data_IF_941003170923
#
_entry.id   IF_941003170923
#
_cell.length_a   1.000
_cell.length_b   1.000
_cell.length_c   1.000
_cell.angle_alpha   90.00
_cell.angle_beta   90.00
_cell.angle_gamma   90.00
#
_symmetry.space_group_name_H-M   'P 1'
#
loop_
_entity.id
_entity.type
_entity.pdbx_description
1 polymer ?
#
# COMPACT_ATOMS: atom_id res chain seq x y z
N UNK A 1 -5.13 10.16 -24.22
CA UNK A 1 -4.10 9.27 -24.36
C UNK A 1 -3.16 10.54 -23.68
N UNK A 2 -2.95 11.38 -23.79
CA UNK A 2 -2.04 12.61 -23.09
C UNK A 2 -2.02 12.93 -21.92
N UNK A 3 -3.38 12.67 -21.39
CA UNK A 3 -3.83 13.57 -20.20
C UNK A 3 -3.67 12.87 -18.99
N UNK A 4 -3.00 11.37 -19.05
CA UNK A 4 -2.51 10.90 -17.62
C UNK A 4 -0.82 11.55 -17.55
N UNK A 5 -0.37 11.36 -18.67
CA UNK A 5 1.50 11.75 -18.59
C UNK A 5 1.35 13.16 -18.13
N UNK A 6 0.52 14.73 -18.86
CA UNK A 6 0.54 15.68 -17.99
C UNK A 6 0.33 16.44 -16.57
N UNK A 7 -0.58 15.44 -16.10
CA UNK A 7 -0.89 16.04 -15.06
C UNK A 7 -0.34 15.02 -13.79
N UNK A 8 0.39 13.67 -13.97
CA UNK A 8 1.20 13.36 -13.10
C UNK A 8 2.37 14.20 -13.05
N UNK A 9 2.91 14.27 -14.40
CA UNK A 9 4.46 15.44 -14.14
C UNK A 9 3.79 16.90 -13.86
N UNK A 10 3.06 17.61 -14.10
CA UNK A 10 2.86 18.51 -13.47
C UNK A 10 3.07 18.88 -11.76
N UNK A 11 1.78 17.81 -11.32
CA UNK A 11 1.80 17.72 -9.81
C UNK A 11 3.25 17.80 -8.97
N UNK A 12 4.00 16.62 -10.10
CA UNK A 12 5.65 16.47 -9.07
C UNK A 12 6.56 17.59 -9.51
N UNK A 13 5.97 18.28 -10.45
CA UNK A 13 7.10 19.09 -10.66
C UNK A 13 7.02 20.75 -10.37
N UNK A 14 5.85 20.97 -9.59
CA UNK A 14 6.02 21.99 -8.86
C UNK A 14 6.51 22.08 -7.00
N UNK A 15 7.47 23.07 -7.14
CA UNK A 15 7.83 23.43 -6.06
C UNK A 15 6.81 24.26 -5.69
N UNK A 16 6.19 23.18 -4.25
CA UNK A 16 5.44 24.12 -3.36
C UNK A 16 5.83 25.27 -2.31
N UNK A 17 6.03 26.05 -2.90
CA UNK A 17 6.44 26.45 -1.28
C UNK A 17 5.95 26.78 -0.20
N UNK A 18 6.73 25.92 0.78
CA UNK A 18 6.01 25.03 2.20
C UNK A 18 5.99 26.02 3.12
N UNK A 19 4.22 26.33 3.35
CA UNK A 19 3.34 26.90 4.44
C UNK A 19 4.30 26.39 5.53
N UNK A 20 4.44 27.52 6.91
CA UNK A 20 4.97 26.54 7.81
C UNK A 20 4.65 25.31 8.51
N UNK A 21 5.98 24.70 8.20
CA UNK A 21 6.20 23.18 8.94
C UNK A 21 5.85 22.90 10.05
N UNK A 22 5.08 22.57 10.40
CA UNK A 22 4.50 21.87 11.71
C UNK A 22 5.35 20.83 12.01
N UNK A 23 6.40 21.11 12.85
CA UNK A 23 7.30 19.97 13.24
C UNK A 23 6.84 19.18 14.44
N UNK A 24 6.33 17.84 13.74
CA UNK A 24 5.99 16.92 14.34
C UNK A 24 7.28 16.53 15.53
N UNK A 25 6.71 16.05 16.91
CA UNK A 25 8.08 15.42 17.26
C UNK A 25 7.75 13.83 17.72
N UNK A 26 7.66 12.97 16.88
CA UNK A 26 7.28 11.49 16.83
C UNK A 26 6.40 11.15 15.40
N UNK A 27 6.84 11.31 14.48
CA UNK A 27 6.26 10.91 12.81
C UNK A 27 6.42 9.26 12.57
N UNK A 28 5.36 8.99 12.07
CA UNK A 28 5.51 7.19 11.93
C UNK A 28 6.26 7.18 10.53
N UNK A 29 6.93 6.28 10.82
CA UNK A 29 7.86 5.71 9.18
C UNK A 29 6.97 5.48 8.39
N UNK A 30 6.41 4.40 8.69
CA UNK A 30 5.73 3.92 8.21
C UNK A 30 4.07 3.47 8.06
N UNK A 31 3.11 4.38 7.21
CA UNK A 31 1.73 4.16 7.01
C UNK A 31 1.38 3.48 5.68
N UNK A 32 0.29 2.55 6.51
CA UNK A 32 -0.49 1.60 5.77
C UNK A 32 -1.47 2.88 5.22
N UNK A 33 -2.42 1.70 4.47
CA UNK A 33 -3.51 2.48 3.92
C UNK A 33 -4.10 1.39 2.63
N UNK A 34 -5.72 1.78 3.71
CA UNK A 34 -6.66 1.05 2.95
C UNK A 34 -7.64 2.23 1.85
N UNK A 35 -7.17 1.99 0.86
CA UNK A 35 -8.10 3.49 -0.34
C UNK A 35 -9.34 3.08 -0.35
N UNK A 36 -10.19 2.89 0.19
CA UNK A 36 -11.81 2.81 0.36
C UNK A 36 -12.49 4.00 -0.38
N UNK A 37 -13.48 3.65 -1.09
CA UNK A 37 -14.81 4.50 -1.37
C UNK A 37 -14.40 5.06 -2.67
N UNK A 38 -13.43 4.47 -3.37
CA UNK A 38 -13.75 4.73 -4.44
C UNK A 38 -14.40 4.61 -5.94
N UNK A 39 -15.44 3.27 -5.70
CA UNK A 39 -16.73 3.23 -6.25
C UNK A 39 -17.63 4.43 -5.98
N UNK A 40 -18.02 4.59 -4.93
CA UNK A 40 -19.02 5.64 -4.44
C UNK A 40 -18.78 7.00 -4.53
N UNK A 41 -17.50 7.48 -4.79
CA UNK A 41 -17.23 8.81 -5.55
C UNK A 41 -17.15 8.58 -6.96
N UNK A 42 -17.32 7.67 -7.57
CA UNK A 42 -16.88 7.43 -9.29
C UNK A 42 -18.73 7.47 -9.35
N UNK A 43 -19.37 7.22 -8.67
CA UNK A 43 -20.81 7.19 -8.99
C UNK A 43 -21.49 8.19 -8.42
N UNK A 44 -20.96 9.07 -7.47
CA UNK A 44 -21.58 10.59 -7.03
C UNK A 44 -20.91 11.75 -8.34
N UNK A 45 -19.48 11.78 -8.38
CA UNK A 45 -19.16 12.17 -9.29
C UNK A 45 -19.64 12.48 -10.81
N UNK A 46 -19.09 11.29 -11.28
CA UNK A 46 -18.97 10.96 -12.54
C UNK A 46 -20.48 9.55 -13.04
N UNK A 47 -20.83 9.83 -12.21
CA UNK A 47 -22.02 8.46 -12.63
C UNK A 47 -21.74 6.91 -12.78
N UNK A 48 -20.52 6.77 -12.96
CA UNK A 48 -19.60 6.07 -12.81
C UNK A 48 -18.92 5.64 -12.12
N UNK A 49 -19.14 4.19 -11.60
CA UNK A 49 -18.03 3.92 -10.30
C UNK A 49 -16.48 3.46 -10.97
N UNK A 50 -16.62 3.14 -12.17
CA UNK A 50 -15.18 2.41 -12.90
C UNK A 50 -14.06 3.58 -12.54
N UNK A 51 -14.63 5.21 -13.31
CA UNK A 51 -13.76 6.81 -12.84
C UNK A 51 -13.65 6.89 -11.64
N UNK A 52 -14.26 6.60 -10.45
CA UNK A 52 -13.65 6.29 -9.24
C UNK A 52 -12.11 5.81 -8.92
N UNK A 53 -12.09 4.82 -9.70
CA UNK A 53 -10.67 3.94 -9.66
C UNK A 53 -9.71 4.48 -10.81
N UNK A 54 -10.29 5.35 -11.31
CA UNK A 54 -9.07 5.94 -11.69
C UNK A 54 -8.92 7.47 -11.24
N UNK A 55 -9.64 8.27 -10.65
CA UNK A 55 -9.39 9.23 -9.75
C UNK A 55 -8.63 8.86 -8.82
N UNK A 56 -8.80 7.54 -7.84
CA UNK A 56 -8.19 6.85 -7.03
C UNK A 56 -6.63 6.78 -7.03
N UNK A 57 -6.39 6.26 -8.14
CA UNK A 57 -5.00 6.14 -8.60
C UNK A 57 -3.96 7.23 -8.87
N UNK A 58 -4.77 8.38 -9.47
CA UNK A 58 -4.25 9.78 -9.15
C UNK A 58 -4.31 10.24 -7.95
N UNK A 59 -4.77 10.04 -6.93
CA UNK A 59 -4.72 10.36 -5.75
C UNK A 59 -3.64 9.75 -4.73
N UNK A 60 -3.66 8.90 -5.20
CA UNK A 60 -2.00 7.84 -4.46
C UNK A 60 -0.96 8.18 -5.38
N UNK A 61 -1.03 9.00 -6.23
CA UNK A 61 0.39 9.84 -6.73
C UNK A 61 0.65 10.92 -5.79
N UNK A 62 -0.53 11.68 -5.61
CA UNK A 62 -0.76 13.04 -4.56
C UNK A 62 -0.33 12.31 -3.04
N UNK A 63 -0.66 11.07 -2.64
CA UNK A 63 -0.43 10.54 -1.59
C UNK A 63 0.83 10.06 -1.70
N UNK A 64 1.59 9.37 -2.05
CA UNK A 64 3.05 9.23 -2.46
C UNK A 64 4.04 11.02 -2.23
N UNK A 65 3.76 11.52 -3.23
CA UNK A 65 3.98 12.90 -2.59
C UNK A 65 4.39 13.65 -1.63
N UNK A 66 2.90 13.49 -0.79
CA UNK A 66 3.00 13.72 0.88
C UNK A 66 3.67 13.26 1.64
N UNK A 67 3.63 11.66 1.78
CA UNK A 67 4.44 10.82 2.40
C UNK A 67 6.19 11.72 2.32
N UNK A 68 6.78 11.56 1.27
CA UNK A 68 8.05 12.32 0.81
C UNK A 68 8.15 13.32 1.20
N UNK A 69 7.43 14.26 1.51
CA UNK A 69 6.87 16.01 1.98
C UNK A 69 7.20 15.54 3.68
N UNK A 70 6.21 14.67 4.20
CA UNK A 70 5.99 14.89 5.55
C UNK A 70 7.44 13.72 5.87
N UNK A 71 8.11 13.57 5.67
CA UNK A 71 9.48 12.69 5.54
C UNK A 71 8.92 10.99 6.41
N UNK A 72 8.12 10.31 5.71
CA UNK A 72 7.27 9.04 5.88
C UNK A 72 8.52 8.10 4.91
N UNK A 73 9.14 7.11 5.60
CA UNK A 73 9.83 6.38 5.36
C UNK A 73 9.57 5.32 4.23
N UNK A 74 8.35 4.73 4.58
CA UNK A 74 7.56 3.85 4.12
C UNK A 74 6.23 3.62 3.80
N UNK A 75 5.46 3.55 2.57
CA UNK A 75 3.98 3.28 2.90
C UNK A 75 3.73 2.54 2.19
N UNK A 76 3.06 1.14 3.04
CA UNK A 76 2.01 0.02 1.98
C UNK A 76 0.41 0.53 1.90
N UNK A 77 0.15 0.13 0.74
CA UNK A 77 -1.13 0.19 -0.17
C UNK A 77 -1.72 -0.74 -0.41
N UNK A 78 -2.98 -0.78 0.24
CA UNK A 78 -3.65 -1.70 -0.26
C UNK A 78 -4.83 -1.49 -1.80
N UNK A 79 -4.06 -2.01 -2.60
CA UNK A 79 -4.38 -1.46 -4.26
C UNK A 79 -5.69 -2.86 -4.56
N UNK A 80 -5.59 -4.18 -4.46
CA UNK A 80 -6.44 -5.07 -4.90
C UNK A 80 -6.50 -6.14 -3.41
N UNK A 81 -7.93 -6.45 -2.93
CA UNK A 81 -7.72 -7.42 -2.13
C UNK A 81 -8.09 -9.48 -2.78
N UNK A 82 -7.70 -10.23 -1.94
CA UNK A 82 -8.62 -11.13 -2.50
C UNK A 82 -9.80 -11.96 -2.85
N UNK A 83 -10.51 -10.94 -2.05
CA UNK A 83 -12.25 -10.71 -1.93
C UNK A 83 -12.59 -10.11 -2.78
N UNK A 84 -12.06 -9.06 -3.43
CA UNK A 84 -12.29 -8.17 -4.85
C UNK A 84 -12.43 -9.08 -6.12
N UNK A 85 -12.10 -10.30 -6.00
CA UNK A 85 -12.20 -11.68 -7.13
C UNK A 85 -13.56 -11.36 -7.79
N UNK A 86 -14.58 -11.62 -6.73
CA UNK A 86 -15.58 -11.64 -6.68
C UNK A 86 -16.56 -10.53 -7.27
N UNK A 87 -15.90 -9.27 -7.99
CA UNK A 87 -16.40 -8.65 -8.70
C UNK A 87 -16.70 -8.85 -9.98
N UNK A 88 -17.32 -8.08 -10.48
CA UNK A 88 -17.40 -7.92 -12.24
C UNK A 88 -15.72 -8.48 -13.03
N UNK A 89 -15.80 -9.04 -13.96
CA UNK A 89 -14.94 -9.16 -14.57
C UNK A 89 -14.54 -7.18 -15.78
N UNK A 90 -15.89 -7.25 -15.97
CA UNK A 90 -15.31 -5.06 -16.64
C UNK A 90 -14.91 -4.76 -15.17
N UNK A 91 -14.79 -4.77 -13.70
CA UNK A 91 -14.52 -3.80 -13.29
C UNK A 91 -12.87 -4.74 -12.79
N UNK A 92 -12.71 -5.19 -12.52
CA UNK A 92 -11.26 -6.15 -12.97
C UNK A 92 -10.19 -6.08 -13.87
N UNK A 93 -10.89 -5.91 -14.81
CA UNK A 93 -10.23 -5.54 -16.39
C UNK A 93 -9.77 -4.07 -15.96
N UNK A 94 -10.85 -3.48 -15.90
CA UNK A 94 -10.38 -1.66 -15.11
C UNK A 94 -9.59 -1.54 -14.30
N UNK A 95 -9.37 -2.22 -13.16
CA UNK A 95 -8.14 -1.90 -12.17
C UNK A 95 -6.86 -2.33 -12.88
N UNK A 96 -7.15 -3.66 -13.26
CA UNK A 96 -5.88 -3.76 -13.83
C UNK A 96 -5.27 -3.21 -15.08
N UNK A 97 -5.91 -2.77 -15.75
CA UNK A 97 -5.87 -1.77 -16.89
C UNK A 97 -4.68 -0.26 -16.24
N UNK A 98 -5.59 0.51 -15.28
CA UNK A 98 -5.56 1.32 -14.56
C UNK A 98 -4.31 0.88 -13.73
N UNK A 99 -4.11 -0.11 -13.12
CA UNK A 99 -2.50 -0.58 -12.59
C UNK A 99 -1.39 -0.86 -13.35
N UNK A 100 -1.51 -1.46 -14.83
CA UNK A 100 -0.78 -1.37 -15.21
C UNK A 100 -0.19 -0.12 -16.13
N UNK A 101 -0.83 0.79 -16.24
CA UNK A 101 -0.80 2.46 -16.66
C UNK A 101 0.00 2.77 -15.13
N UNK A 102 -0.31 2.80 -13.96
CA UNK A 102 0.28 3.23 -13.48
C UNK A 102 1.83 2.71 -13.21
N UNK A 103 2.06 1.82 -13.34
CA UNK A 103 3.62 0.97 -13.53
C UNK A 103 4.67 1.30 -14.62
N UNK A 104 3.61 2.17 -15.69
CA UNK A 104 4.06 2.40 -17.00
C UNK A 104 4.91 3.87 -16.33
N UNK A 105 3.89 4.42 -15.59
CA UNK A 105 4.17 5.82 -15.37
C UNK A 105 5.35 6.11 -14.42
N UNK A 106 5.01 4.73 -13.27
CA UNK A 106 6.15 5.28 -12.51
C UNK A 106 7.47 4.52 -13.03
N UNK A 107 7.32 3.93 -13.46
CA UNK A 107 8.90 2.71 -14.33
C UNK A 107 9.98 3.75 -14.70
N UNK A 108 9.36 5.32 -15.64
CA UNK A 108 10.39 5.88 -16.10
C UNK A 108 10.70 7.04 -14.71
N UNK A 109 10.07 8.08 -13.72
CA UNK A 109 10.67 8.10 -12.98
C UNK A 109 10.51 7.45 -11.33
N UNK A 110 11.11 6.69 -11.22
CA UNK A 110 11.31 6.02 -9.87
C UNK A 110 13.07 6.02 -9.27
N UNK A 111 13.44 5.71 -10.18
CA UNK A 111 15.08 5.62 -9.80
C UNK A 111 15.02 7.55 -9.77
N UNK A 112 14.62 8.40 -10.47
CA UNK A 112 14.94 9.66 -10.08
C UNK A 112 14.49 10.43 -9.26
N UNK A 113 13.53 10.01 -8.25
CA UNK A 113 12.50 10.40 -7.49
C UNK A 113 13.33 9.16 -6.15
N UNK A 114 13.99 8.39 -6.27
CA UNK A 114 14.90 7.15 -5.17
C UNK A 114 13.63 6.49 -4.44
N UNK A 115 12.58 5.78 -5.60
CA UNK A 115 11.44 5.29 -4.89
C UNK A 115 12.01 3.67 -4.81
N UNK A 116 11.69 2.71 -3.94
CA UNK A 116 11.95 1.78 -4.20
C UNK A 116 10.33 0.90 -4.10
N UNK A 117 10.45 0.07 -5.28
CA UNK A 117 9.10 -0.21 -5.23
C UNK A 117 9.01 -1.82 -4.61
N UNK A 118 8.33 -2.28 -4.25
CA UNK A 118 7.40 -3.75 -4.05
C UNK A 118 6.07 -3.99 -4.24
N UNK A 119 6.10 -5.22 -4.31
CA UNK A 119 4.75 -6.06 -4.83
C UNK A 119 3.96 -7.13 -3.81
N UNK A 120 3.79 -7.11 -2.84
CA UNK A 120 3.25 -8.31 -2.07
C UNK A 120 2.08 -8.84 -2.48
N UNK A 121 1.70 -10.26 -2.60
CA UNK A 121 1.12 -10.65 -3.04
C UNK A 121 0.46 -12.13 -2.47
N UNK A 122 -0.51 -12.58 -2.58
CA UNK A 122 -0.76 -13.95 -1.70
C UNK A 122 -1.26 -14.91 -2.92
N UNK A 123 -1.61 -14.38 -4.32
CA UNK A 123 -2.23 -15.27 -4.92
C UNK A 123 -1.52 -15.11 -6.32
N UNK A 124 -0.27 -14.65 -6.52
CA UNK A 124 0.52 -14.54 -7.60
C UNK A 124 -0.19 -15.29 -9.10
N UNK A 125 -0.27 -16.22 -8.85
CA UNK A 125 -1.30 -17.15 -9.92
C UNK A 125 -2.71 -16.33 -10.80
N UNK A 126 -2.93 -15.48 -9.99
CA UNK A 126 -4.27 -14.63 -9.94
C UNK A 126 -3.93 -13.66 -11.29
N UNK A 127 -2.44 -13.18 -10.64
CA UNK A 127 -2.20 -11.65 -11.80
C UNK A 127 -1.95 -11.96 -13.02
N UNK A 128 -2.08 -10.88 -14.12
CA UNK A 128 -2.13 -11.18 -15.24
C UNK A 128 -0.79 -11.31 -15.37
N UNK A 129 -0.14 -12.15 -16.80
CA UNK A 129 0.60 -12.26 -16.81
C UNK A 129 2.18 -10.64 -17.07
N UNK A 130 1.60 -10.15 -17.72
CA UNK A 130 1.91 -8.81 -18.10
C UNK A 130 2.13 -8.16 -17.17
N UNK A 131 1.52 -7.85 -15.91
CA UNK A 131 1.92 -6.87 -14.64
C UNK A 131 2.36 -8.04 -13.78
N UNK A 132 2.44 -9.02 -13.90
CA UNK A 132 3.81 -9.81 -12.91
C UNK A 132 5.14 -9.20 -13.74
N UNK A 133 5.04 -9.32 -14.93
CA UNK A 133 6.70 -9.16 -15.35
C UNK A 133 7.35 -7.66 -15.78
N UNK A 134 5.90 -6.79 -15.19
CA UNK A 134 6.22 -4.69 -15.51
C UNK A 134 6.07 -4.97 -13.97
N UNK A 135 6.01 -5.59 -12.92
CA UNK A 135 5.66 -5.47 -11.59
C UNK A 135 7.46 -5.97 -11.50
N UNK A 136 7.95 -7.47 -11.76
CA UNK A 136 9.29 -8.07 -11.55
C UNK A 136 10.15 -6.87 -12.01
N UNK A 137 9.75 -6.16 -13.03
CA UNK A 137 11.29 -5.58 -13.84
C UNK A 137 10.98 -3.97 -13.25
N UNK A 138 9.98 -3.80 -11.94
CA UNK A 138 9.92 -1.95 -11.60
C UNK A 138 10.30 -2.64 -10.14
N UNK A 139 10.11 -3.87 -9.52
CA UNK A 139 11.23 -4.38 -8.37
C UNK A 139 12.33 -4.15 -8.48
N UNK A 140 13.12 -4.74 -9.92
CA UNK A 140 14.79 -4.96 -10.24
C UNK A 140 15.26 -3.72 -10.35
N UNK A 141 14.72 -2.96 -11.30
CA UNK A 141 15.23 -1.71 -11.16
C UNK A 141 15.20 -0.70 -10.29
N UNK A 142 14.28 -0.37 -9.38
CA UNK A 142 13.98 0.25 -8.20
C UNK A 142 14.80 -0.26 -6.88
N UNK A 143 15.69 -1.32 -6.92
CA UNK A 143 16.45 -2.59 -5.94
C UNK A 143 17.17 -1.39 -5.17
N UNK A 144 17.86 -0.64 -5.87
CA UNK A 144 19.17 0.60 -5.26
C UNK A 144 18.87 1.75 -4.42
N UNK A 145 16.93 1.73 -4.37
CA UNK A 145 16.62 3.23 -4.24
C UNK A 145 16.37 2.80 -2.49
N UNK A 146 16.56 3.70 -1.79
CA UNK A 146 16.75 3.52 -0.23
C UNK A 146 16.03 4.99 0.49
N UNK A 147 15.39 6.09 -0.72
CA UNK A 147 14.79 7.45 -0.60
C UNK A 147 13.30 7.44 0.18
N UNK A 148 12.71 6.35 -0.62
CA UNK A 148 10.95 6.23 0.11
C UNK A 148 10.94 4.56 -0.50
N UNK A 149 10.18 3.98 0.53
CA UNK A 149 9.33 2.52 0.00
C UNK A 149 8.20 2.38 -0.33
N UNK A 150 7.52 1.90 -0.65
CA UNK A 150 6.23 1.46 -1.86
C UNK A 150 5.79 0.21 -1.90
N UNK A 151 4.83 -0.24 -1.17
CA UNK A 151 4.70 -1.35 -1.09
C UNK A 151 3.10 -1.76 -1.51
N UNK A 152 3.02 -2.12 -2.55
CA UNK A 152 1.50 -2.44 -3.42
C UNK A 152 0.99 -4.13 -3.04
N UNK A 153 0.04 -3.85 -2.12
CA UNK A 153 -1.00 -5.14 -1.89
C UNK A 153 -1.56 -5.23 -3.18
N UNK A 154 -0.89 -6.24 -3.84
CA UNK A 154 -2.11 -6.75 -5.05
C UNK A 154 -2.69 -8.21 -4.90
N UNK A 155 -4.30 -8.58 -4.67
CA UNK A 155 -4.01 -9.97 -4.75
C UNK A 155 -4.05 -10.35 -3.55
N UNK A 156 -4.24 -9.47 -2.31
CA UNK A 156 -3.30 -9.64 -1.00
C UNK A 156 -4.49 -10.12 -0.25
N UNK A 157 -4.41 -11.21 0.18
CA UNK A 157 -5.26 -11.30 1.56
C UNK A 157 -4.28 -11.79 2.62
N UNK A 158 -4.86 -11.46 4.06
CA UNK A 158 -3.73 -11.49 5.01
C UNK A 158 -3.93 -12.99 5.80
N UNK A 159 -4.74 -13.46 6.24
CA UNK A 159 -5.44 -14.54 6.24
C UNK A 159 -4.87 -15.67 5.33
N UNK A 160 -4.97 -15.82 3.77
CA UNK A 160 -4.03 -16.35 3.22
C UNK A 160 -2.60 -16.41 3.68
N UNK A 161 -2.02 -15.01 3.94
CA UNK A 161 -1.30 -15.07 3.60
C UNK A 161 -0.22 -15.37 4.52
N UNK A 162 -1.35 -16.00 6.28
CA UNK A 162 -0.79 -16.56 7.51
C UNK A 162 -0.88 -18.23 6.98
N UNK A 163 -2.03 -18.23 6.03
CA UNK A 163 -1.97 -20.05 5.65
C UNK A 163 -0.80 -20.42 4.40
N UNK A 164 -0.34 -19.58 4.01
CA UNK A 164 0.93 -19.21 2.93
C UNK A 164 2.05 -19.56 3.84
N UNK A 165 2.09 -19.06 4.87
CA UNK A 165 3.68 -18.92 5.82
C UNK A 165 3.50 -20.26 6.78
N UNK A 166 2.09 -21.10 6.97
CA UNK A 166 2.05 -21.87 8.02
C UNK A 166 2.34 -22.92 6.50
N UNK A 167 1.73 -23.28 5.66
CA UNK A 167 2.13 -24.41 4.84
C UNK A 167 3.31 -23.77 3.92
N UNK A 168 4.66 -22.71 4.10
CA UNK A 168 5.77 -23.06 4.02
C UNK A 168 6.39 -23.72 5.15
N UNK A 169 6.46 -23.37 6.34
CA UNK A 169 7.03 -24.06 7.40
C UNK A 169 6.76 -25.34 7.35
N UNK A 170 5.57 -26.16 7.26
CA UNK A 170 5.20 -27.52 7.44
C UNK A 170 5.92 -28.21 5.94
N UNK A 171 5.82 -27.70 4.91
CA UNK A 171 7.04 -28.34 3.82
C UNK A 171 8.63 -27.80 4.13
N UNK A 172 9.20 -27.22 5.14
CA UNK A 172 10.37 -26.90 5.20
C UNK A 172 10.72 -27.95 6.55
N UNK A 173 9.59 -27.95 7.16
CA UNK A 173 9.61 -29.34 8.65
C UNK A 173 10.05 -30.50 7.50
N UNK A 174 9.10 -30.93 6.82
CA UNK A 174 8.43 -32.45 5.96
C UNK A 174 10.34 -32.75 5.37
N UNK A 175 10.86 -31.99 4.71
CA UNK A 175 12.08 -31.88 3.92
C UNK A 175 13.30 -31.68 4.69
N UNK A 176 12.86 -31.02 6.20
CA UNK A 176 14.25 -31.16 7.01
C UNK A 176 14.90 -32.69 7.47
N UNK A 177 16.65 -32.72 7.72
CA UNK A 177 17.23 -33.40 8.13
C UNK A 177 16.81 -33.77 9.53
N UNK A 178 16.48 -32.50 10.00
CA UNK A 178 16.45 -32.27 11.52
C UNK A 178 14.92 -31.64 11.89
N UNK A 179 13.96 -32.17 11.52
CA UNK A 179 12.41 -31.24 12.08
C UNK A 179 12.56 -30.97 13.66
N UNK A 180 13.38 -31.78 14.35
CA UNK A 180 13.01 -31.25 15.67
C UNK A 180 13.66 -30.21 16.58
N UNK A 181 14.94 -29.80 15.27
CA UNK A 181 15.41 -28.51 15.82
C UNK A 181 14.85 -26.78 15.07
N UNK A 182 13.68 -27.25 14.54
CA UNK A 182 13.02 -26.37 14.01
C UNK A 182 11.99 -25.31 14.92
N UNK A 183 12.12 -24.59 15.81
CA UNK A 183 11.60 -23.79 16.77
C UNK A 183 10.75 -22.56 16.19
N UNK A 184 9.70 -23.05 16.13
CA UNK A 184 8.61 -21.57 15.48
C UNK A 184 8.40 -20.18 16.34
N UNK A 185 9.21 -19.41 16.53
CA UNK A 185 9.04 -17.92 16.92
C UNK A 185 8.37 -16.97 16.26
N UNK A 186 7.97 -16.16 16.50
CA UNK A 186 7.32 -15.02 16.12
C UNK A 186 8.28 -14.36 15.04
N UNK A 187 9.33 -14.11 14.82
CA UNK A 187 10.61 -13.97 13.85
C UNK A 187 10.84 -14.88 13.17
N UNK A 188 10.34 -16.44 13.25
CA UNK A 188 10.30 -17.55 12.50
C UNK A 188 9.31 -17.45 11.31
N UNK A 189 8.36 -17.21 12.08
CA UNK A 189 6.83 -17.13 11.34
C UNK A 189 6.94 -16.04 10.56
N UNK A 190 7.03 -15.21 11.06
CA UNK A 190 7.00 -13.81 10.01
C UNK A 190 8.26 -13.61 8.91
N UNK A 191 9.22 -14.66 8.79
CA UNK A 191 10.14 -14.68 7.88
C UNK A 191 9.39 -15.62 6.38
N UNK A 192 8.40 -15.99 6.97
CA UNK A 192 7.25 -17.07 6.33
C UNK A 192 6.39 -15.97 5.20
N UNK A 193 6.47 -14.86 5.68
CA UNK A 193 5.22 -14.20 5.30
C UNK A 193 5.52 -13.26 3.98
N UNK A 194 4.65 -12.63 3.34
CA UNK A 194 4.87 -11.89 1.98
C UNK A 194 5.90 -10.86 1.96
N UNK A 195 5.16 -10.02 3.33
CA UNK A 195 6.11 -9.03 3.96
C UNK A 195 7.27 -9.10 4.63
N UNK A 196 7.67 -10.27 4.83
CA UNK A 196 8.70 -10.57 5.75
C UNK A 196 9.82 -9.63 5.29
N UNK A 197 10.33 -9.00 4.86
CA UNK A 197 11.31 -7.81 4.80
C UNK A 197 10.50 -6.33 4.90
N UNK A 198 9.16 -6.31 5.25
CA UNK A 198 8.95 -4.58 5.36
C UNK A 198 8.48 -4.49 6.42
N UNK A 199 8.73 -3.44 7.39
CA UNK A 199 8.49 -3.17 8.95
C UNK A 199 6.88 -3.30 9.08
N UNK A 200 6.75 -3.40 10.10
CA UNK A 200 5.29 -3.39 10.56
C UNK A 200 5.03 -1.53 10.90
N UNK A 201 3.61 -1.49 10.38
CA UNK A 201 3.07 -0.19 10.02
C UNK A 201 2.67 0.46 11.36
N UNK A 202 3.35 1.62 11.19
CA UNK A 202 3.15 2.83 12.74
C UNK A 202 1.48 2.96 12.95
N UNK A 203 1.28 3.20 11.67
CA UNK A 203 0.17 4.33 11.81
C UNK A 203 -0.97 3.75 10.17
N UNK A 204 -2.26 3.09 10.57
CA UNK A 204 -2.93 2.62 9.16
C UNK A 204 -3.98 3.20 9.06
N UNK A 205 -4.12 4.55 7.92
CA UNK A 205 -5.22 4.83 7.28
C UNK A 205 -6.16 4.09 6.66
N UNK A 206 -7.29 4.20 6.82
CA UNK A 206 -8.53 3.93 6.35
C UNK A 206 -9.63 5.08 5.65
N UNK A 207 -10.10 4.96 5.15
CA UNK A 207 -11.17 6.14 4.50
C UNK A 207 -12.52 5.86 4.02
N UNK A 208 -13.36 6.59 4.00
CA UNK A 208 -15.23 6.32 3.74
C UNK A 208 -15.59 6.18 4.52
N UNK A 209 -15.31 6.11 6.04
CA UNK A 209 -16.03 6.22 7.43
C UNK A 209 -15.89 4.49 7.75
N UNK A 210 -15.29 3.57 6.67
CA UNK A 210 -15.39 2.15 6.95
C UNK A 210 -14.60 1.96 8.46
N UNK A 211 -15.07 1.46 9.75
CA UNK A 211 -13.97 1.12 11.13
C UNK A 211 -14.10 -0.19 11.32
N UNK A 212 -12.69 -0.96 9.91
CA UNK A 212 -12.21 -2.36 9.61
C UNK A 212 -11.36 -2.62 8.91
N UNK A 213 -10.08 -3.23 9.19
CA UNK A 213 -9.23 -3.69 8.35
C UNK A 213 -9.21 -4.93 7.36
N UNK A 214 -10.54 -5.41 6.88
CA UNK A 214 -10.96 -6.12 5.59
C UNK A 214 -9.96 -6.84 5.33
N UNK A 215 -9.24 -7.70 6.29
CA UNK A 215 -8.52 -8.81 6.15
C UNK A 215 -6.56 -7.89 5.72
N UNK A 216 -6.64 -6.97 5.78
CA UNK A 216 -5.28 -6.27 5.48
C UNK A 216 -4.14 -5.93 6.33
N UNK A 217 -3.22 -6.86 6.42
CA UNK A 217 -1.91 -6.98 7.22
C UNK A 217 -2.41 -7.31 8.67
N UNK A 218 -3.04 -8.52 8.87
CA UNK A 218 -4.07 -8.98 10.39
C UNK A 218 -2.46 -9.08 11.03
N UNK A 219 -1.36 -9.98 10.96
CA UNK A 219 -0.01 -10.37 11.37
C UNK A 219 0.50 -9.12 12.11
N UNK A 220 1.02 -7.75 10.84
CA UNK A 220 1.57 -6.57 10.79
C UNK A 220 0.91 -5.73 11.47
N UNK A 221 -0.74 -5.61 11.85
CA UNK A 221 -1.46 -4.00 12.45
C UNK A 221 -1.28 -4.39 14.01
N UNK A 222 -0.88 -5.90 14.41
CA UNK A 222 -0.77 -5.98 15.98
C UNK A 222 -0.99 -5.01 16.95
N UNK A 223 0.43 -3.94 16.73
CA UNK A 223 0.57 -2.63 17.88
C UNK A 223 0.39 -1.55 16.91
N UNK A 224 -0.23 -1.42 15.75
CA UNK A 224 -0.98 -0.68 14.54
C UNK A 224 -1.64 0.80 15.07
N UNK A 225 -1.15 1.95 15.19
CA UNK A 225 -2.16 2.91 15.62
C UNK A 225 -3.56 3.16 14.24
N UNK A 226 -4.57 3.05 14.65
CA UNK A 226 -6.09 3.38 13.09
C UNK A 226 -5.96 4.38 13.42
N UNK A 227 -6.63 5.14 12.50
CA UNK A 227 -7.09 6.57 11.99
C UNK A 227 -7.74 6.54 10.71
N UNK A 228 -9.36 6.58 10.93
CA UNK A 228 -10.76 6.68 9.93
C UNK A 228 -10.90 8.00 9.08
N UNK A 229 -11.49 8.34 8.31
CA UNK A 229 -11.57 9.42 7.50
C UNK A 229 -13.01 8.90 7.31
N UNK A 230 -13.66 9.78 7.14
CA UNK A 230 -15.18 9.78 6.57
C UNK A 230 -15.61 10.05 4.90
N UNK A 231 -14.34 10.34 4.19
CA UNK A 231 -14.19 11.04 3.16
C UNK A 231 -13.64 10.16 2.43
N UNK A 232 -13.94 9.53 1.00
CA UNK A 232 -14.24 8.67 0.11
C UNK A 232 -12.50 9.32 -0.43
N UNK A 233 -11.27 8.06 -0.77
CA UNK A 233 -10.28 8.26 -1.11
C UNK A 233 -9.77 9.50 -2.33
N UNK A 234 -10.47 9.50 -3.13
CA UNK A 234 -10.18 10.50 -3.90
C UNK A 234 -10.31 11.52 -3.65
N UNK A 235 -11.39 11.97 -2.52
CA UNK A 235 -11.43 13.05 -1.85
C UNK A 235 -10.37 13.99 -1.00
N UNK A 236 -9.56 12.51 -0.30
CA UNK A 236 -8.42 13.32 0.82
C UNK A 236 -7.84 14.07 0.30
N UNK A 237 -7.70 15.02 1.10
CA UNK A 237 -6.36 16.18 1.10
C UNK A 237 -4.95 15.96 1.57
N UNK A 238 -4.04 16.94 1.40
CA UNK A 238 -2.97 17.07 2.61
C UNK A 238 -3.50 17.47 3.73
N UNK A 239 -4.28 18.16 4.05
CA UNK A 239 -4.78 18.35 5.59
C UNK A 239 -5.46 17.38 6.33
N UNK A 240 -6.00 16.17 5.33
CA UNK A 240 -6.39 15.02 5.93
C UNK A 240 -5.41 14.25 6.16
N UNK A 241 -4.77 13.92 5.60
CA UNK A 241 -3.47 13.43 5.89
C UNK A 241 -2.46 13.59 7.27
N UNK A 242 -2.05 15.22 6.96
CA UNK A 242 -1.54 15.72 7.89
C UNK A 242 -2.25 15.86 9.65
N UNK A 243 -3.70 16.06 9.43
CA UNK A 243 -4.22 15.43 10.60
C UNK A 243 -4.12 14.22 11.17
N UNK A 244 -3.93 13.25 10.36
CA UNK A 244 -3.85 11.50 10.74
C UNK A 244 -2.15 11.23 11.34
N UNK A 245 -1.17 12.12 11.17
CA UNK A 245 0.09 11.91 11.47
C UNK A 245 0.12 12.91 12.77
N UNK A 246 -0.69 14.22 12.44
CA UNK A 246 -0.94 14.75 13.86
C UNK A 246 -1.47 13.88 15.23
N UNK A 247 -2.42 13.64 15.04
CA UNK A 247 -3.11 12.55 15.95
C UNK A 247 -2.51 11.24 16.22
N UNK A 248 -1.45 10.81 15.31
CA UNK A 248 -0.68 9.74 15.75
C UNK A 248 0.32 10.32 16.99
N UNK A 249 0.97 11.22 16.41
CA UNK A 249 2.08 12.08 17.32
C UNK A 249 1.68 12.57 18.44
N UNK A 250 0.43 12.97 19.05
CA UNK A 250 0.22 13.20 20.14
C UNK A 250 -0.35 11.83 20.55
N UNK A 251 -0.20 10.67 20.73
CA UNK A 251 -0.79 9.47 21.09
C UNK A 251 0.37 8.84 21.98
N UNK A 252 0.44 8.31 23.70
CA UNK A 252 1.25 8.00 23.96
C UNK A 252 1.69 6.51 24.06
N UNK A 253 1.69 5.82 23.13
CA UNK A 253 2.19 4.51 22.75
C UNK A 253 3.36 3.32 24.02
N UNK A 254 2.47 2.93 24.51
CA UNK A 254 3.05 1.94 25.68
C UNK A 254 3.07 0.35 25.08
N UNK A 255 3.18 0.04 23.98
CA UNK A 255 3.37 -1.29 23.35
C UNK A 255 3.07 -2.20 24.55
N UNK A 256 2.33 -2.15 24.87
CA UNK A 256 1.65 -3.28 25.96
C UNK A 256 2.54 -3.35 27.82
N UNK A 257 2.97 -1.89 27.67
CA UNK A 257 4.14 -1.46 29.19
C UNK A 257 3.22 -1.17 30.09
#
# INVERSE_FOLDING_TARGET
>A
MHFLKDNVLSIIKKRISIPDKIIFNNLPKHVAVIMDGNRRYGRRKHKDALLGHFDGAQKLCKFISWCVEEKIETATVYAFSSENWSRSVKEIDSIMNIFEKFIDTFSSEAISKNIRFRFISTEIDKIPDIIKLKSENLELVTKDCDGFFLNICLYYGGQDDILCACKKITDEIKTSKDPENIIITKEYFRSKLSSCDVSDPDLLIRTSGELRISNFLPWQLAYTEFFFIDKCWPEITQKDFQSAIKNYSNRKRRNGL
#
